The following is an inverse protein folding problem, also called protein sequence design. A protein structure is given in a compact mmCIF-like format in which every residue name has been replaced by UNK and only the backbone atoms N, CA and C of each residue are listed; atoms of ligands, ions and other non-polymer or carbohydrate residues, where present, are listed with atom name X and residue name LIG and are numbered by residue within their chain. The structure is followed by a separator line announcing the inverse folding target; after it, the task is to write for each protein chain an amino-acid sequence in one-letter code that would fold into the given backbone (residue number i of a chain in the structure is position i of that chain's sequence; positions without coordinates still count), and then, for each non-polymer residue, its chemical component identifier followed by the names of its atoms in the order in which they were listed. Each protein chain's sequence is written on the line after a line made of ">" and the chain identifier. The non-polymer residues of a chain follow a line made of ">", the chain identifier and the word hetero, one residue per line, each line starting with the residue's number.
data_IF_345462652879
#
_entry.id   IF_345462652879
#
_cell.length_a   1.000
_cell.length_b   1.000
_cell.length_c   1.000
_cell.angle_alpha   90.00
_cell.angle_beta   90.00
_cell.angle_gamma   90.00
#
_symmetry.space_group_name_H-M   'P 1'
#
loop_
_entity.id
_entity.type
_entity.pdbx_description
1 polymer ?
#
# COMPACT_ATOMS: atom_id res chain seq x y z
N UNK A 1 -48.76 -6.02 -13.58
CA UNK A 1 -47.96 -5.90 -12.82
C UNK A 1 -46.96 -7.18 -11.78
N UNK A 2 -47.39 -8.44 -12.31
CA UNK A 2 -46.83 -9.63 -11.83
C UNK A 2 -45.98 -10.59 -12.64
N UNK A 3 -45.99 -10.21 -13.69
CA UNK A 3 -44.93 -10.89 -14.45
C UNK A 3 -43.50 -10.72 -15.08
N UNK A 4 -43.27 -9.51 -14.34
CA UNK A 4 -42.02 -9.21 -14.14
C UNK A 4 -41.06 -9.45 -13.16
N UNK A 5 -41.41 -10.12 -12.13
CA UNK A 5 -41.03 -10.79 -10.80
C UNK A 5 -40.75 -12.00 -10.81
N UNK A 6 -40.88 -12.94 -12.04
CA UNK A 6 -40.73 -14.11 -12.10
C UNK A 6 -39.60 -14.69 -12.68
N UNK A 7 -38.93 -13.56 -13.17
CA UNK A 7 -37.31 -13.34 -14.33
C UNK A 7 -36.32 -13.29 -13.87
N UNK A 8 -36.59 -13.23 -11.82
CA UNK A 8 -34.79 -12.66 -11.67
C UNK A 8 -34.67 -14.28 -11.14
N UNK A 9 -35.46 -15.21 -10.85
CA UNK A 9 -35.05 -16.50 -9.89
C UNK A 9 -34.48 -18.02 -10.63
N UNK A 10 -34.39 -17.75 -11.73
CA UNK A 10 -34.11 -18.67 -12.44
C UNK A 10 -32.18 -19.12 -12.13
N UNK A 11 -32.08 -19.49 -11.19
CA UNK A 11 -30.64 -20.44 -11.36
C UNK A 11 -30.16 -21.04 -12.30
N UNK A 12 -29.41 -20.71 -13.17
CA UNK A 12 -28.95 -20.68 -14.51
C UNK A 12 -28.12 -22.19 -13.88
N UNK A 13 -28.36 -23.61 -14.12
CA UNK A 13 -27.91 -25.05 -13.78
C UNK A 13 -26.13 -24.54 -14.42
N UNK A 14 -25.17 -23.97 -13.93
CA UNK A 14 -24.18 -24.38 -14.14
C UNK A 14 -23.44 -25.20 -15.59
N UNK A 15 -23.62 -24.93 -16.99
CA UNK A 15 -23.16 -25.52 -17.57
C UNK A 15 -22.04 -26.01 -17.91
N UNK A 16 -21.17 -26.40 -17.13
CA UNK A 16 -19.94 -27.20 -16.54
C UNK A 16 -19.17 -27.52 -18.71
N UNK A 17 -19.16 -27.43 -19.28
CA UNK A 17 -19.05 -27.80 -20.62
C UNK A 17 -19.21 -26.94 -21.14
N UNK A 18 -20.21 -25.81 -21.09
CA UNK A 18 -19.71 -24.24 -21.68
C UNK A 18 -18.43 -23.59 -20.83
N UNK A 19 -18.31 -24.09 -19.58
CA UNK A 19 -17.24 -23.06 -18.91
C UNK A 19 -15.83 -24.10 -19.15
N UNK A 20 -15.42 -24.78 -19.88
CA UNK A 20 -14.73 -25.28 -19.85
C UNK A 20 -13.35 -24.82 -20.47
N UNK A 21 -13.76 -23.53 -21.68
CA UNK A 21 -12.84 -22.25 -22.16
C UNK A 21 -12.37 -21.96 -20.83
N UNK A 22 -12.90 -21.47 -19.87
CA UNK A 22 -12.65 -20.20 -18.85
C UNK A 22 -11.83 -21.27 -18.21
N UNK A 23 -12.11 -21.80 -17.83
CA UNK A 23 -11.13 -22.96 -17.06
C UNK A 23 -9.51 -22.84 -17.80
N UNK A 24 -9.71 -23.59 -18.84
CA UNK A 24 -8.38 -23.50 -19.21
C UNK A 24 -7.53 -22.31 -19.71
N UNK A 25 -8.75 -21.36 -19.43
CA UNK A 25 -7.28 -19.63 -19.51
C UNK A 25 -7.00 -19.74 -18.06
N UNK A 26 -7.91 -19.33 -16.94
CA UNK A 26 -7.49 -19.70 -15.54
C UNK A 26 -6.58 -20.52 -15.17
N UNK A 27 -6.23 -21.93 -15.81
CA UNK A 27 -5.30 -23.10 -15.36
C UNK A 27 -4.03 -22.24 -15.12
N UNK A 28 -3.12 -21.84 -16.46
CA UNK A 28 -2.05 -21.12 -16.31
C UNK A 28 -1.67 -20.49 -14.92
N UNK A 29 -2.84 -19.42 -14.64
CA UNK A 29 -2.72 -18.83 -13.54
C UNK A 29 -2.56 -19.12 -12.57
N UNK A 30 -3.93 -20.56 -12.04
CA UNK A 30 -3.36 -21.01 -11.42
C UNK A 30 -2.95 -21.95 -10.94
N UNK A 31 -2.01 -22.36 -12.38
CA UNK A 31 -0.68 -23.44 -11.65
C UNK A 31 0.53 -22.74 -11.43
N UNK A 32 0.54 -21.11 -11.30
CA UNK A 32 1.60 -20.14 -11.10
C UNK A 32 1.32 -19.73 -9.49
N UNK A 33 -0.13 -19.52 -9.27
CA UNK A 33 -0.42 -19.60 -7.48
C UNK A 33 -0.09 -20.45 -7.17
N UNK A 34 -0.25 -21.85 -7.66
CA UNK A 34 -0.29 -23.47 -6.35
C UNK A 34 1.35 -23.35 -6.38
N UNK A 35 1.81 -23.13 -7.17
CA UNK A 35 3.79 -23.35 -7.03
C UNK A 35 4.52 -22.78 -6.94
N UNK A 36 3.92 -21.04 -6.68
CA UNK A 36 5.20 -19.98 -6.04
C UNK A 36 4.11 -19.30 -4.99
N UNK A 37 2.77 -20.10 -4.36
CA UNK A 37 2.41 -19.41 -3.35
C UNK A 37 2.03 -20.70 -2.21
N UNK A 38 1.41 -21.61 -2.69
CA UNK A 38 0.24 -22.90 -2.07
C UNK A 38 1.90 -23.90 -1.80
N UNK A 39 2.83 -24.36 -2.99
CA UNK A 39 3.85 -25.29 -2.24
C UNK A 39 4.33 -24.68 -1.11
N UNK A 40 5.24 -23.35 -1.12
CA UNK A 40 6.02 -22.89 -0.46
C UNK A 40 5.16 -22.23 0.79
N UNK A 41 4.04 -22.40 0.67
CA UNK A 41 3.55 -22.40 2.47
C UNK A 41 3.43 -24.01 3.64
N UNK A 42 4.08 -24.84 2.56
CA UNK A 42 4.18 -26.32 3.13
C UNK A 42 5.65 -26.12 3.99
N UNK A 43 6.34 -25.07 3.83
CA UNK A 43 7.44 -24.80 4.89
C UNK A 43 6.94 -23.96 6.24
N UNK A 44 5.63 -23.22 6.10
CA UNK A 44 5.46 -23.00 7.62
C UNK A 44 5.30 -23.98 8.81
N UNK A 45 5.61 -25.63 8.39
CA UNK A 45 5.54 -26.44 9.14
C UNK A 45 6.70 -26.98 9.79
N UNK A 46 7.95 -25.62 9.44
CA UNK A 46 9.36 -25.60 10.07
C UNK A 46 9.09 -24.38 11.73
N UNK A 47 8.17 -24.06 11.26
CA UNK A 47 7.93 -23.29 12.61
C UNK A 47 7.63 -23.84 14.25
N UNK A 48 7.37 -25.23 13.80
CA UNK A 48 7.15 -26.09 14.69
C UNK A 48 8.16 -27.39 14.72
N UNK A 49 9.16 -27.42 13.98
CA UNK A 49 10.33 -28.35 13.79
C UNK A 49 11.78 -27.61 13.94
N UNK A 50 12.49 -28.58 14.88
CA UNK A 50 13.87 -28.08 15.05
C UNK A 50 14.68 -28.22 13.64
N UNK A 51 14.83 -27.09 12.69
CA UNK A 51 15.29 -27.34 11.59
C UNK A 51 16.72 -27.64 11.58
N UNK A 52 17.18 -29.13 10.91
CA UNK A 52 18.06 -29.24 10.33
C UNK A 52 18.49 -29.19 8.98
N UNK A 53 19.31 -29.08 8.20
CA UNK A 53 19.13 -28.66 6.83
C UNK A 53 19.45 -29.96 5.94
N UNK A 54 20.53 -30.98 6.65
CA UNK A 54 20.71 -32.54 6.06
C UNK A 54 19.46 -33.40 6.17
N UNK A 55 18.86 -33.14 6.99
CA UNK A 55 17.09 -33.45 7.15
C UNK A 55 16.11 -33.23 6.42
N UNK A 56 16.26 -31.96 6.24
CA UNK A 56 15.44 -31.44 5.25
C UNK A 56 13.75 -30.65 5.67
N UNK A 57 12.86 -30.22 4.94
CA UNK A 57 11.44 -29.72 5.72
C UNK A 57 10.75 -31.10 6.26
N UNK A 58 10.90 -32.42 5.75
CA UNK A 58 10.19 -33.51 6.56
C UNK A 58 10.73 -33.99 7.29
N UNK A 59 12.33 -34.61 7.12
CA UNK A 59 13.29 -35.42 8.17
C UNK A 59 13.37 -34.59 9.37
N UNK A 60 13.38 -33.32 9.44
CA UNK A 60 13.70 -32.77 10.78
C UNK A 60 12.85 -32.98 11.79
N UNK A 61 13.35 -33.33 13.03
CA UNK A 61 12.22 -33.59 14.41
C UNK A 61 11.57 -32.30 14.55
N UNK A 62 10.41 -32.88 15.35
CA UNK A 62 9.63 -31.93 15.83
C UNK A 62 10.14 -31.02 17.27
N UNK A 63 10.20 -29.56 16.94
CA UNK A 63 10.59 -28.81 18.32
C UNK A 63 10.03 -29.67 19.74
N UNK A 64 10.87 -28.88 20.40
CA UNK A 64 10.49 -29.75 21.93
C UNK A 64 9.18 -28.64 22.52
N UNK A 65 8.15 -29.52 23.48
CA UNK A 65 7.16 -29.26 23.84
C UNK A 65 6.11 -29.61 22.72
N UNK A 66 6.04 -30.51 22.45
CA UNK A 66 5.14 -31.17 21.09
C UNK A 66 4.97 -30.24 19.64
N UNK A 67 6.22 -29.80 19.70
CA UNK A 67 6.26 -28.16 18.39
C UNK A 67 6.53 -27.35 18.59
N UNK A 68 5.92 -27.20 19.98
CA UNK A 68 5.95 -24.97 20.29
C UNK A 68 7.18 -24.34 20.65
N UNK A 69 8.70 -25.09 20.90
CA UNK A 69 9.89 -24.68 21.38
C UNK A 69 9.67 -23.19 20.94
N UNK A 70 10.03 -23.29 19.64
CA UNK A 70 10.10 -22.05 19.03
C UNK A 70 9.17 -21.11 19.11
N UNK A 71 7.93 -21.09 19.42
CA UNK A 71 7.06 -20.29 19.71
C UNK A 71 7.11 -19.81 21.17
N UNK A 72 7.28 -20.47 21.83
CA UNK A 72 7.89 -20.20 23.41
C UNK A 72 8.77 -19.31 23.77
N UNK A 73 10.39 -19.33 22.79
CA UNK A 73 11.16 -18.98 22.98
C UNK A 73 11.21 -17.75 22.11
N UNK A 74 10.58 -17.33 21.08
CA UNK A 74 9.66 -16.30 20.35
C UNK A 74 9.10 -15.38 21.46
N UNK A 75 8.07 -15.67 21.94
CA UNK A 75 7.53 -14.91 23.23
C UNK A 75 8.14 -14.43 23.94
N UNK A 76 9.36 -15.18 24.54
CA UNK A 76 10.28 -14.37 25.86
C UNK A 76 11.61 -13.56 24.94
N UNK A 77 11.48 -13.35 24.07
CA UNK A 77 12.55 -12.65 23.11
C UNK A 77 12.28 -11.28 23.17
N UNK A 78 12.89 -10.49 23.87
CA UNK A 78 12.23 -8.63 24.31
C UNK A 78 12.10 -8.18 22.75
N UNK A 79 13.03 -8.75 21.43
CA UNK A 79 12.94 -7.73 20.21
C UNK A 79 11.82 -8.73 19.53
N UNK A 80 10.70 -9.07 20.16
CA UNK A 80 9.56 -9.20 18.87
C UNK A 80 8.46 -8.40 19.64
N UNK A 81 8.29 -7.90 21.05
CA UNK A 81 7.36 -7.24 21.57
C UNK A 81 7.59 -5.55 21.22
N UNK A 82 9.48 -5.37 21.07
CA UNK A 82 9.48 -4.33 20.25
C UNK A 82 9.77 -4.21 19.17
N UNK A 83 10.01 -4.73 18.00
CA UNK A 83 9.01 -5.07 16.48
C UNK A 83 8.07 -4.85 16.41
N UNK A 84 6.95 -6.15 17.17
CA UNK A 84 5.30 -5.69 17.45
C UNK A 84 4.84 -3.86 17.12
N UNK A 85 5.45 -3.49 18.78
CA UNK A 85 5.27 -1.96 18.69
C UNK A 85 5.84 -1.07 17.69
N UNK A 86 7.29 -1.48 17.17
CA UNK A 86 7.91 -0.54 16.22
C UNK A 86 6.60 -0.65 15.13
N UNK A 87 6.08 -1.86 14.70
CA UNK A 87 5.38 -1.93 13.45
C UNK A 87 4.06 -1.41 13.65
N UNK A 88 3.27 -1.16 14.61
CA UNK A 88 1.95 -0.55 14.69
C UNK A 88 2.13 0.88 15.22
N UNK A 89 3.33 1.68 15.82
CA UNK A 89 3.57 2.70 16.13
C UNK A 89 4.00 3.43 14.45
N UNK A 90 5.03 2.80 13.51
CA UNK A 90 5.33 3.36 12.70
C UNK A 90 3.78 3.44 11.40
N UNK A 91 2.97 2.34 11.55
CA UNK A 91 1.73 2.31 10.16
C UNK A 91 1.02 3.19 11.38
N UNK A 92 0.70 3.30 12.15
CA UNK A 92 -0.19 4.20 12.87
C UNK A 92 0.14 5.57 12.26
N UNK A 93 1.44 6.34 12.84
CA UNK A 93 1.79 7.56 12.52
C UNK A 93 2.16 7.73 10.60
N UNK A 94 2.20 6.64 9.85
CA UNK A 94 2.33 6.74 9.00
C UNK A 94 0.90 6.85 7.82
N UNK A 95 -0.11 6.14 8.40
CA UNK A 95 -1.76 6.19 8.50
C UNK A 95 -2.04 8.08 8.34
N UNK A 96 -1.61 8.67 9.59
CA UNK A 96 -2.22 10.17 9.72
C UNK A 96 -1.78 10.65 8.93
N UNK A 97 -0.53 10.41 7.93
CA UNK A 97 -0.18 11.46 7.30
C UNK A 97 -0.53 10.51 5.44
N UNK A 98 -0.20 9.62 5.43
CA UNK A 98 -0.60 8.53 4.15
C UNK A 98 -2.57 8.87 3.85
N UNK A 99 -3.54 8.80 4.74
CA UNK A 99 -4.42 8.87 4.33
C UNK A 99 -5.10 10.13 3.87
N UNK A 100 -4.64 11.27 4.58
CA UNK A 100 -5.60 12.72 4.26
C UNK A 100 -4.78 12.82 3.13
N UNK A 101 -3.40 13.09 2.86
CA UNK A 101 -2.76 13.42 1.47
C UNK A 101 -3.25 13.50 0.36
N UNK A 102 -3.65 11.93 -0.22
CA UNK A 102 -4.02 11.61 -1.54
C UNK A 102 -5.78 12.63 -1.89
N UNK A 103 -6.35 12.89 -0.46
CA UNK A 103 -7.63 13.45 -1.13
C UNK A 103 -7.10 14.74 -0.71
N UNK A 104 -6.11 15.57 0.35
CA UNK A 104 -5.91 17.06 -0.34
C UNK A 104 -5.33 17.01 -1.52
N UNK A 105 -4.50 16.28 -2.37
CA UNK A 105 -3.87 16.49 -3.59
C UNK A 105 -5.02 16.46 -4.80
N UNK A 106 -6.15 14.98 -4.23
CA UNK A 106 -7.46 15.31 -5.54
C UNK A 106 -8.14 16.16 -5.18
N UNK A 107 -8.18 16.96 -4.42
CA UNK A 107 -8.83 18.48 -4.13
C UNK A 107 -8.06 19.34 -4.74
N UNK A 108 -7.16 19.97 -4.55
CA UNK A 108 -6.38 20.10 -5.21
C UNK A 108 -6.10 20.18 -6.68
N UNK A 109 -6.05 18.81 -7.42
CA UNK A 109 -5.81 18.70 -8.55
C UNK A 109 -7.20 19.19 -9.22
N UNK A 110 -8.45 18.60 -8.50
CA UNK A 110 -9.99 19.21 -9.20
C UNK A 110 -9.73 20.62 -9.36
N UNK A 111 -9.56 21.56 -8.56
CA UNK A 111 -9.41 22.46 -8.60
C UNK A 111 -9.06 23.74 -10.12
N UNK A 112 -8.06 22.79 -10.58
CA UNK A 112 -6.57 22.88 -11.63
C UNK A 112 -8.00 23.31 -12.82
N UNK A 113 -7.88 24.50 -13.66
CA UNK A 113 -8.60 24.47 -14.59
C UNK A 113 -7.97 24.16 -16.26
N UNK A 114 -6.64 24.34 -15.92
CA UNK A 114 -5.84 24.36 -17.33
C UNK A 114 -5.61 22.60 -17.03
N UNK A 115 -6.44 22.00 -18.34
CA UNK A 115 -6.63 20.61 -18.63
C UNK A 115 -4.97 20.31 -19.09
N UNK A 116 -4.08 20.92 -19.10
CA UNK A 116 -2.80 19.84 -19.79
C UNK A 116 -1.97 20.38 -18.69
N UNK A 117 -2.35 20.88 -17.69
CA UNK A 117 -1.55 21.22 -16.32
C UNK A 117 -2.01 20.56 -14.97
N UNK A 118 -2.98 20.00 -15.47
CA UNK A 118 -4.10 18.95 -14.97
C UNK A 118 -3.39 17.68 -14.82
N UNK A 119 -3.43 17.11 -16.12
CA UNK A 119 -2.67 16.57 -16.92
C UNK A 119 -1.00 16.21 -16.31
N UNK A 120 -0.23 17.07 -16.60
CA UNK A 120 0.90 16.82 -16.08
C UNK A 120 1.20 16.43 -14.53
N UNK A 121 0.09 17.17 -13.41
CA UNK A 121 0.45 17.64 -12.25
C UNK A 121 0.32 15.81 -11.72
N UNK A 122 -0.63 15.07 -12.08
CA UNK A 122 -1.17 13.93 -12.25
C UNK A 122 -0.12 13.03 -12.68
N UNK A 123 0.46 13.15 -13.83
CA UNK A 123 1.21 12.10 -14.41
C UNK A 123 2.70 12.08 -13.48
N UNK A 124 3.17 13.09 -13.15
CA UNK A 124 4.14 12.96 -11.96
C UNK A 124 3.36 12.83 -10.46
N UNK A 125 2.58 12.86 -10.18
CA UNK A 125 2.28 12.25 -8.97
C UNK A 125 2.25 10.90 -8.99
N UNK A 126 1.69 10.71 -9.84
CA UNK A 126 1.48 8.97 -9.80
C UNK A 126 3.14 8.45 -9.80
N UNK A 127 3.76 8.80 -10.70
CA UNK A 127 4.89 8.14 -11.12
C UNK A 127 5.72 7.17 -9.96
N UNK A 128 5.81 7.91 -9.00
CA UNK A 128 6.67 7.14 -7.74
C UNK A 128 6.39 6.06 -7.36
N UNK A 129 4.54 6.06 -7.64
CA UNK A 129 4.16 4.73 -7.56
C UNK A 129 4.07 3.19 -7.79
N UNK A 130 5.26 3.58 -8.94
CA UNK A 130 5.66 2.58 -10.12
C UNK A 130 6.74 2.25 -9.73
N UNK A 131 7.47 2.84 -9.04
CA UNK A 131 8.97 2.75 -8.59
C UNK A 131 9.25 1.04 -7.47
N UNK A 132 10.24 0.33 -8.01
CA UNK A 132 10.35 -0.42 -6.95
C UNK A 132 10.68 0.03 -5.66
N UNK A 133 10.95 -0.61 -4.93
CA UNK A 133 10.88 -0.10 -3.62
C UNK A 133 12.75 -0.02 -3.27
N UNK A 134 12.93 -1.10 -3.76
CA UNK A 134 14.46 -0.85 -4.22
C UNK A 134 15.10 0.58 -5.00
N UNK A 135 14.53 0.85 -6.03
CA UNK A 135 14.34 1.99 -6.56
C UNK A 135 14.41 2.99 -6.00
N UNK A 136 13.30 3.65 -4.71
CA UNK A 136 12.70 4.27 -4.18
C UNK A 136 13.90 4.39 -2.73
N UNK A 137 14.51 3.16 -2.35
CA UNK A 137 15.42 2.80 -1.31
C UNK A 137 16.92 4.06 -1.89
N UNK A 138 17.09 3.39 -2.81
CA UNK A 138 18.63 3.92 -3.49
C UNK A 138 18.30 5.40 -3.80
N UNK A 139 17.30 6.48 -3.98
CA UNK A 139 16.77 7.72 -4.35
C UNK A 139 16.93 8.06 -2.94
N UNK A 140 16.22 7.79 -2.41
CA UNK A 140 16.28 8.33 -0.84
C UNK A 140 17.89 8.19 0.09
N UNK A 141 18.80 6.64 -0.30
CA UNK A 141 19.79 7.40 0.28
C UNK A 141 21.18 8.11 -0.43
N UNK A 142 20.72 8.01 -1.47
CA UNK A 142 21.11 9.23 -2.57
C UNK A 142 21.40 10.52 -2.45
N UNK A 143 20.16 10.86 -2.08
CA UNK A 143 19.73 12.11 -1.77
C UNK A 143 20.24 12.40 -0.37
N UNK A 144 19.93 11.58 1.13
CA UNK A 144 19.60 11.76 2.08
C UNK A 144 21.12 10.79 2.89
N UNK A 145 22.13 10.48 2.21
CA UNK A 145 23.51 9.58 2.82
C UNK A 145 23.76 11.03 3.14
N UNK A 146 25.35 10.65 4.17
CA UNK A 146 25.94 11.98 4.74
C UNK A 146 26.60 12.78 3.59
N UNK A 147 27.13 12.22 2.47
CA UNK A 147 27.51 12.94 1.26
C UNK A 147 26.56 13.00 0.43
N UNK A 148 24.97 12.84 0.68
CA UNK A 148 24.13 13.26 -0.02
C UNK A 148 23.19 14.59 -0.71
N UNK A 149 22.83 14.84 -1.67
CA UNK A 149 22.50 16.06 -2.17
C UNK A 149 21.86 17.12 -1.29
N UNK A 150 21.15 16.60 -0.30
CA UNK A 150 20.11 17.20 0.91
C UNK A 150 21.31 17.84 1.98
N UNK A 151 22.46 16.86 2.37
CA UNK A 151 23.39 17.38 3.31
C UNK A 151 24.23 18.27 2.70
N UNK A 152 24.98 18.00 1.22
CA UNK A 152 25.71 19.23 0.65
C UNK A 152 25.13 20.70 0.52
N UNK A 153 23.93 20.33 0.14
CA UNK A 153 23.02 22.01 0.02
C UNK A 153 23.16 22.54 1.51
N UNK A 154 22.90 21.61 2.90
CA UNK A 154 22.51 22.04 3.84
C UNK A 154 24.12 22.52 4.49
N UNK A 155 25.08 22.03 4.57
CA UNK A 155 26.58 22.40 4.54
C UNK A 155 26.97 23.63 3.84
N UNK A 156 26.13 24.00 2.58
CA UNK A 156 26.67 25.11 1.70
C UNK A 156 26.09 26.47 2.32
N UNK A 157 24.68 25.96 2.83
CA UNK A 157 24.22 26.93 3.45
C UNK A 157 24.82 27.47 5.40
N UNK A 158 25.48 26.69 5.81
CA UNK A 158 26.56 27.15 7.36
C UNK A 158 25.24 25.82 8.13
N UNK A 159 23.99 25.33 7.85
CA UNK A 159 23.76 24.00 8.64
C UNK A 159 24.98 22.75 8.44
N UNK A 160 24.63 22.16 9.50
CA UNK A 160 25.71 21.01 9.50
C UNK A 160 25.01 19.91 8.69
N UNK A 161 25.67 18.64 8.68
CA UNK A 161 25.14 17.88 7.97
C UNK A 161 24.46 16.87 9.02
N UNK A 162 22.84 16.49 8.58
CA UNK A 162 22.64 15.12 9.47
C UNK A 162 22.44 14.15 8.83
N UNK A 163 21.95 13.14 10.00
CA UNK A 163 22.34 11.36 10.02
C UNK A 163 21.09 10.83 9.89
N UNK A 164 19.97 11.69 8.48
CA UNK A 164 18.59 10.97 8.18
C UNK A 164 18.57 9.86 8.68
N UNK A 165 19.09 8.73 7.96
CA UNK A 165 18.72 7.72 7.92
C UNK A 165 19.43 6.73 9.10
N UNK A 166 20.18 7.32 10.32
CA UNK A 166 20.99 6.44 11.33
C UNK A 166 20.08 6.90 12.34
N UNK A 167 19.87 8.37 12.28
CA UNK A 167 19.16 9.08 13.75
C UNK A 167 17.92 8.46 14.07
N UNK A 168 17.47 7.74 15.16
CA UNK A 168 16.05 7.33 15.92
C UNK A 168 14.90 8.42 15.66
N UNK A 169 15.11 9.59 15.26
CA UNK A 169 14.85 11.09 15.71
C UNK A 169 14.71 11.38 13.94
N UNK A 170 15.29 11.48 12.94
CA UNK A 170 15.25 11.66 11.72
C UNK A 170 14.70 10.43 10.89
N UNK A 171 14.52 9.12 11.33
CA UNK A 171 14.26 7.95 10.58
C UNK A 171 12.55 8.28 10.33
N UNK A 172 12.04 8.51 11.48
CA UNK A 172 10.27 8.09 11.31
C UNK A 172 9.87 8.72 10.34
N UNK A 173 10.15 10.43 10.77
CA UNK A 173 10.08 11.87 9.53
C UNK A 173 10.53 11.36 8.18
N UNK A 174 11.56 10.94 7.70
CA UNK A 174 11.87 10.53 6.41
C UNK A 174 11.14 9.26 5.90
N UNK A 175 10.72 8.58 7.05
CA UNK A 175 9.92 7.00 6.67
C UNK A 175 9.17 7.57 6.04
N UNK A 176 7.89 8.67 6.90
CA UNK A 176 6.52 9.04 6.03
C UNK A 176 6.41 9.73 5.14
N UNK A 177 7.39 10.39 5.09
CA UNK A 177 7.54 11.59 3.64
C UNK A 177 7.76 10.49 2.51
N UNK A 178 8.83 9.72 2.81
CA UNK A 178 8.88 8.34 1.29
C UNK A 178 7.54 8.14 1.22
N UNK A 179 6.91 7.08 2.03
CA UNK A 179 5.63 6.52 1.93
C UNK A 179 4.78 7.39 1.65
N UNK A 180 4.58 8.92 2.41
CA UNK A 180 3.15 9.75 1.59
C UNK A 180 3.70 9.69 -0.08
N UNK A 181 5.05 10.05 -0.44
CA UNK A 181 5.88 10.58 -1.68
C UNK A 181 5.48 9.88 -2.59
N UNK A 182 5.49 8.12 -2.30
CA UNK A 182 5.47 7.12 -3.00
C UNK A 182 3.74 6.98 -3.21
N UNK A 183 2.75 6.89 -2.46
CA UNK A 183 1.46 6.68 -2.45
C UNK A 183 0.46 7.77 -2.94
N UNK A 184 0.99 8.95 -2.21
CA UNK A 184 -0.04 9.98 -2.41
C UNK A 184 -0.90 10.11 -3.99
N UNK A 185 -0.10 10.03 -5.10
CA UNK A 185 -0.64 9.96 -6.47
C UNK A 185 -1.61 9.11 -6.62
N UNK A 186 -1.22 7.53 -6.53
CA UNK A 186 -1.98 6.42 -6.77
C UNK A 186 -3.33 7.09 -5.89
N UNK A 187 -3.50 7.06 -4.68
CA UNK A 187 -4.48 6.92 -4.06
C UNK A 187 -5.28 7.98 -4.35
N UNK A 188 -4.81 9.72 -4.66
CA UNK A 188 -5.42 10.59 -5.54
C UNK A 188 -6.39 10.07 -6.48
N UNK A 189 -6.12 8.78 -7.86
CA UNK A 189 -6.71 8.53 -8.39
C UNK A 189 -8.59 8.16 -7.98
N UNK A 190 -8.56 7.47 -7.16
CA UNK A 190 -9.73 6.92 -6.35
C UNK A 190 -10.31 7.73 -6.01
N UNK A 191 -10.28 8.78 -5.08
CA UNK A 191 -11.04 10.25 -4.71
C UNK A 191 -10.92 11.34 -6.27
N UNK A 192 -10.36 11.82 -6.94
CA UNK A 192 -10.77 11.82 -8.31
C UNK A 192 -11.85 11.53 -8.90
N UNK A 193 -11.71 9.54 -9.40
CA UNK A 193 -12.74 9.76 -10.27
C UNK A 193 -14.61 9.20 -9.43
N UNK A 194 -14.08 9.60 -7.74
CA UNK A 194 -15.23 9.44 -7.03
C UNK A 194 -16.02 10.97 -7.28
N UNK A 195 -15.10 11.96 -7.58
CA UNK A 195 -15.59 13.48 -7.29
C UNK A 195 -16.22 13.64 -8.96
N UNK A 196 -15.14 12.69 -10.25
CA UNK A 196 -15.89 13.25 -11.11
C UNK A 196 -17.31 12.74 -11.40
N UNK A 197 -17.62 11.57 -10.38
CA UNK A 197 -18.97 10.57 -10.34
C UNK A 197 -20.35 11.93 -10.10
N UNK A 198 -19.71 12.71 -9.00
CA UNK A 198 -20.71 13.82 -8.40
C UNK A 198 -21.09 15.00 -9.85
N UNK A 199 -22.69 14.98 -9.55
CA UNK A 199 -23.66 15.44 -10.33
C UNK A 199 -23.04 17.28 -10.48
N UNK A 200 -22.89 18.03 -11.45
CA UNK A 200 -22.80 18.76 -11.91
C UNK A 200 -23.61 20.00 -11.04
N UNK A 201 -24.69 19.71 -11.38
CA UNK A 201 -26.00 20.05 -10.93
C UNK A 201 -25.95 20.47 -9.44
N UNK A 202 -25.82 19.93 -8.47
CA UNK A 202 -25.40 19.79 -7.00
C UNK A 202 -24.79 21.56 -6.39
N UNK A 203 -23.40 21.21 -7.11
CA UNK A 203 -22.31 22.20 -7.56
C UNK A 203 -23.11 23.71 -7.80
N UNK A 204 -23.76 23.65 -8.88
CA UNK A 204 -24.46 24.75 -9.84
C UNK A 204 -25.38 25.53 -8.59
N UNK A 205 -26.49 24.25 -7.97
CA UNK A 205 -27.43 24.19 -6.51
C UNK A 205 -26.43 25.30 -5.53
N UNK A 206 -25.80 24.48 -5.34
CA UNK A 206 -24.65 25.43 -4.32
C UNK A 206 -24.41 26.68 -4.33
N UNK A 207 -23.52 26.74 -5.73
CA UNK A 207 -23.57 28.47 -5.94
C UNK A 207 -24.18 29.38 -5.89
N UNK A 208 -25.58 28.88 -6.59
CA UNK A 208 -26.85 29.52 -6.60
C UNK A 208 -27.09 30.19 -4.51
N UNK A 209 -27.07 29.07 -4.25
CA UNK A 209 -27.01 29.64 -2.52
C UNK A 209 -26.22 30.41 -1.58
N UNK A 210 -25.37 30.54 -2.71
CA UNK A 210 -23.97 31.36 -2.20
C UNK A 210 -22.48 30.60 -1.31
N UNK A 211 -22.83 29.43 -1.39
CA UNK A 211 -21.92 28.71 -1.20
C UNK A 211 -20.62 28.68 -1.62
N UNK A 212 -20.03 29.41 -0.77
CA UNK A 212 -18.29 29.58 -1.06
C UNK A 212 -17.70 27.80 -1.76
N UNK A 213 -16.55 27.77 -2.04
CA UNK A 213 -15.45 26.52 -2.62
C UNK A 213 -15.27 25.76 -0.98
N UNK A 214 -15.07 26.25 -0.04
CA UNK A 214 -14.59 25.37 1.22
C UNK A 214 -16.35 24.88 1.51
N UNK A 215 -17.60 25.93 1.38
CA UNK A 215 -18.65 25.64 1.78
C UNK A 215 -19.06 24.10 0.92
N UNK A 216 -19.18 23.96 -0.05
CA UNK A 216 -19.09 23.04 -1.60
C UNK A 216 -18.56 21.78 -0.90
N UNK A 217 -16.97 22.31 -0.48
CA UNK A 217 -16.32 20.69 -0.16
C UNK A 217 -16.49 20.41 1.24
N UNK A 218 -17.60 20.52 2.03
CA UNK A 218 -17.63 19.82 3.40
C UNK A 218 -19.56 19.81 3.32
N UNK A 219 -20.14 20.01 2.00
CA UNK A 219 -21.51 19.90 2.02
C UNK A 219 -21.79 19.31 0.87
#
# INVERSE_FOLDING_TARGET
>A
MKEKETALNGKKKGNFRADIPFYLILLPALLLVIVFKYIPMSGLVLAFKEWKPKLGLWGSPWAGNGGWANFIELFKTPELTQSIWNTLYFNLVTMIFEFPAPIILALLINEIGNKHFKKVTQTISYLPHFLSVAAVTGIVNSLLSEYGLINSMLTKVGLGGQKWLESSSAFLPTYVLTSVWKSVGWGTIIFLATMCGLSQDTYEAAEIDGAGKWKQLLH
#
